data_IF_135029167552
#
_entry.id   IF_135029167552
#
_cell.length_a   1.000
_cell.length_b   1.000
_cell.length_c   1.000
_cell.angle_alpha   90.00
_cell.angle_beta   90.00
_cell.angle_gamma   90.00
#
_symmetry.space_group_name_H-M   'P 1'
#
loop_
_entity.id
_entity.type
_entity.pdbx_description
1 polymer ?
#
# COMPACT_ATOMS: atom_id res chain seq x y z
N UNK A 1 18.64 21.46 0.44
CA UNK A 1 17.65 20.83 1.73
C UNK A 1 16.24 20.36 1.15
N UNK A 2 16.19 19.51 1.66
CA UNK A 2 14.65 18.65 1.75
C UNK A 2 13.27 18.91 1.79
N UNK A 3 12.25 19.29 1.03
CA UNK A 3 11.06 19.52 1.47
C UNK A 3 10.57 19.09 2.85
N UNK A 4 9.91 19.97 3.29
CA UNK A 4 9.23 19.55 4.77
C UNK A 4 7.86 18.70 4.38
N UNK A 5 8.12 17.42 5.40
CA UNK A 5 6.77 16.22 4.77
C UNK A 5 5.52 17.07 5.98
N UNK A 6 3.96 16.62 5.86
CA UNK A 6 3.36 16.86 6.39
C UNK A 6 2.36 15.77 6.38
N UNK A 7 2.17 15.09 8.03
CA UNK A 7 1.60 13.79 7.58
C UNK A 7 2.46 12.65 7.92
N UNK A 8 2.11 11.54 8.55
CA UNK A 8 2.65 10.55 8.84
C UNK A 8 1.74 9.44 9.07
N UNK A 9 2.32 8.30 8.39
CA UNK A 9 1.34 6.61 8.97
C UNK A 9 2.43 5.71 9.16
N UNK A 10 2.26 4.99 10.06
CA UNK A 10 3.10 3.54 9.95
C UNK A 10 2.21 2.41 9.64
N UNK A 11 2.88 1.83 8.38
CA UNK A 11 2.68 0.55 7.88
C UNK A 11 2.51 -0.22 9.15
N UNK A 12 1.77 -1.47 9.37
CA UNK A 12 2.83 -2.39 10.60
C UNK A 12 2.34 -3.65 9.65
N UNK A 13 3.67 -4.26 9.30
CA UNK A 13 3.57 -5.77 8.75
C UNK A 13 4.13 -6.62 9.12
N UNK A 14 4.07 -8.00 8.63
CA UNK A 14 5.06 -9.38 9.25
C UNK A 14 6.48 -9.03 9.08
N UNK A 15 6.94 -7.78 8.76
CA UNK A 15 8.61 -7.70 8.32
C UNK A 15 8.67 -6.66 9.56
N UNK A 16 7.48 -6.44 10.54
CA UNK A 16 8.14 -4.73 11.23
C UNK A 16 7.25 -3.65 10.61
N UNK A 17 7.64 -2.55 11.41
CA UNK A 17 7.01 -1.35 11.54
C UNK A 17 7.57 -0.92 10.09
N UNK A 18 7.33 -0.48 9.28
CA UNK A 18 7.62 0.98 7.91
C UNK A 18 6.83 2.49 8.19
N UNK A 19 7.56 3.35 9.14
CA UNK A 19 7.02 4.79 9.68
C UNK A 19 7.76 5.25 7.95
N UNK A 20 6.31 6.26 7.49
CA UNK A 20 6.68 7.06 6.87
C UNK A 20 5.79 8.64 6.47
N UNK A 21 6.58 9.36 6.14
CA UNK A 21 6.43 10.73 5.83
C UNK A 21 5.67 11.08 4.94
N UNK A 22 4.91 12.27 4.81
CA UNK A 22 4.01 12.38 3.20
C UNK A 22 4.66 13.92 3.26
N UNK A 23 4.47 13.86 1.74
CA UNK A 23 4.55 15.09 0.88
C UNK A 23 2.93 15.78 0.41
N UNK A 24 2.82 15.37 1.34
CA UNK A 24 0.54 16.14 1.58
C UNK A 24 0.44 17.03 0.42
N UNK A 25 1.56 18.55 0.34
CA UNK A 25 1.27 19.72 0.09
C UNK A 25 1.51 19.59 -1.53
N UNK A 26 2.75 19.03 -1.61
CA UNK A 26 3.43 18.55 -3.04
C UNK A 26 2.79 17.26 -3.81
N UNK A 27 1.71 16.39 -3.16
CA UNK A 27 1.17 15.59 -3.91
C UNK A 27 0.02 15.57 -3.17
N UNK A 28 -0.63 16.18 -2.91
CA UNK A 28 -2.62 16.12 -1.99
C UNK A 28 -3.30 14.95 -2.61
N UNK A 29 -3.12 14.88 -4.16
CA UNK A 29 -4.27 13.24 -4.46
C UNK A 29 -3.49 12.27 -3.85
N UNK A 30 -2.33 12.05 -4.46
CA UNK A 30 -1.84 10.96 -3.93
C UNK A 30 -1.72 10.24 -2.19
N UNK A 31 -1.65 11.91 -1.75
CA UNK A 31 -1.36 11.49 -0.42
C UNK A 31 -3.01 11.31 0.46
N UNK A 32 -3.39 12.23 -0.48
CA UNK A 32 -4.88 11.65 0.18
C UNK A 32 -5.62 10.52 -0.35
N UNK A 33 -5.74 9.90 -1.42
CA UNK A 33 -6.08 8.80 -2.38
C UNK A 33 -5.59 7.63 -0.76
N UNK A 34 -4.30 7.74 -0.23
CA UNK A 34 -3.63 6.64 0.61
C UNK A 34 -4.00 6.51 2.16
N UNK A 35 -4.03 7.88 2.64
CA UNK A 35 -5.36 7.96 3.66
C UNK A 35 -6.14 8.00 3.52
N UNK A 36 -7.43 7.93 2.87
CA UNK A 36 -8.05 7.25 2.69
C UNK A 36 -8.90 6.15 2.71
N UNK A 37 -7.44 5.21 1.75
CA UNK A 37 -7.90 3.56 1.73
C UNK A 37 -7.27 3.17 3.19
N UNK A 38 -6.15 3.57 3.55
CA UNK A 38 -5.97 3.25 4.54
C UNK A 38 -6.75 3.65 6.22
N UNK A 39 -7.49 4.59 6.50
CA UNK A 39 -9.12 4.38 6.66
C UNK A 39 -9.86 3.48 6.39
N UNK A 40 -10.04 3.05 5.78
CA UNK A 40 -11.14 1.86 5.26
C UNK A 40 -10.97 0.83 5.55
N UNK A 41 -9.38 0.56 5.83
CA UNK A 41 -8.73 -0.71 6.41
C UNK A 41 -8.12 -1.23 4.55
N UNK A 42 -8.42 -0.70 3.44
CA UNK A 42 -8.21 -1.30 2.22
C UNK A 42 -6.85 -1.85 1.75
N UNK A 43 -5.66 -1.94 3.07
CA UNK A 43 -4.68 -2.09 2.95
C UNK A 43 -4.15 -3.33 3.77
N UNK A 44 -5.64 -3.76 4.38
CA UNK A 44 -5.51 -5.23 5.67
C UNK A 44 -5.04 -6.05 5.00
N UNK A 45 -4.29 -6.92 5.17
CA UNK A 45 -3.93 -8.21 4.73
C UNK A 45 -3.24 -8.18 2.98
N UNK A 46 -3.02 -6.98 3.04
CA UNK A 46 -2.25 -6.67 1.77
C UNK A 46 -0.82 -7.42 0.97
N UNK A 47 -0.44 -8.10 0.45
CA UNK A 47 1.07 -8.35 0.08
C UNK A 47 1.95 -7.48 -0.02
N UNK A 48 2.88 -7.86 0.21
CA UNK A 48 4.03 -7.19 -0.93
C UNK A 48 4.36 -8.21 -2.14
N UNK A 49 3.84 -8.21 -3.14
CA UNK A 49 3.41 -8.99 -4.30
C UNK A 49 4.70 -8.95 -5.14
N UNK A 50 5.68 -8.25 -5.40
CA UNK A 50 7.05 -7.89 -6.13
C UNK A 50 7.66 -7.21 -5.64
N UNK A 51 9.41 -7.69 -5.73
CA UNK A 51 10.55 -7.40 -5.32
C UNK A 51 11.22 -7.41 -5.94
N UNK A 52 11.76 -6.36 -6.44
CA UNK A 52 13.23 -5.86 -7.48
C UNK A 52 14.37 -6.17 -6.81
N UNK A 53 15.04 -6.51 -6.14
CA UNK A 53 16.52 -6.79 -5.83
C UNK A 53 17.13 -5.29 -5.86
N UNK A 54 17.80 -4.50 -5.00
CA UNK A 54 18.02 -3.78 -5.20
C UNK A 54 17.55 -2.34 -5.55
N UNK A 55 16.47 -2.26 -6.14
CA UNK A 55 15.38 -1.34 -7.00
C UNK A 55 14.49 -1.19 -6.33
N UNK A 56 13.01 -1.62 -5.88
CA UNK A 56 11.99 -1.63 -5.24
C UNK A 56 11.04 -2.85 -4.60
N UNK A 57 10.56 -2.38 -3.41
CA UNK A 57 9.45 -2.91 -3.05
C UNK A 57 8.12 -2.99 -3.23
N UNK A 58 7.20 -3.65 -3.66
CA UNK A 58 5.67 -3.16 -4.45
C UNK A 58 4.90 -3.78 -3.88
N UNK A 59 3.77 -3.01 -3.17
CA UNK A 59 2.61 -3.54 -2.46
C UNK A 59 1.35 -2.91 -2.96
N UNK A 60 0.21 -3.28 -1.97
CA UNK A 60 -0.77 -2.41 -2.59
C UNK A 60 -2.29 -2.87 -3.14
N UNK A 61 -2.15 -4.20 -4.03
CA UNK A 61 -2.56 -4.47 -5.11
C UNK A 61 -4.01 -5.25 -3.92
N UNK A 62 -5.02 -5.36 -3.64
CA UNK A 62 -5.87 -6.30 -3.02
C UNK A 62 -6.09 -7.60 -3.20
N UNK A 63 -5.56 -7.49 -4.43
CA UNK A 63 -5.35 -9.07 -5.54
C UNK A 63 -4.33 -9.72 -5.84
N UNK A 64 -3.40 -9.02 -5.31
CA UNK A 64 -2.14 -9.62 -5.03
C UNK A 64 -1.34 -10.28 -6.06
N UNK A 65 -1.75 -10.13 -7.27
CA UNK A 65 -1.88 -10.40 -8.76
C UNK A 65 -0.67 -9.39 -9.29
N UNK A 66 -0.80 -8.27 -9.24
CA UNK A 66 0.07 -6.66 -10.04
C UNK A 66 -0.45 -6.33 -10.74
N UNK A 67 -1.91 -7.06 -11.41
CA UNK A 67 -2.75 -6.71 -12.11
C UNK A 67 -4.07 -5.66 -11.58
N UNK A 68 -4.47 -5.69 -10.35
CA UNK A 68 -5.76 -5.32 -9.52
C UNK A 68 -4.85 -3.87 -9.10
N UNK A 69 -5.97 -3.19 -8.42
CA UNK A 69 -6.12 -1.99 -7.60
C UNK A 69 -7.10 -1.15 -7.82
N UNK A 70 -7.39 -0.11 -6.57
CA UNK A 70 -8.50 0.84 -6.83
C UNK A 70 -8.06 2.11 -6.02
N UNK A 71 -8.64 3.30 -6.39
CA UNK A 71 -8.42 4.24 -5.80
C UNK A 71 -9.86 4.94 -4.97
N UNK A 72 -9.39 5.54 -4.13
CA UNK A 72 -10.57 6.48 -3.13
C UNK A 72 -11.37 6.93 -4.25
N UNK A 73 -10.89 8.03 -5.23
CA UNK A 73 -12.25 8.61 -6.44
C UNK A 73 -12.81 7.75 -7.30
N UNK A 74 -12.83 6.72 -6.78
CA UNK A 74 -13.69 5.29 -8.00
C UNK A 74 -12.87 5.48 -9.36
N UNK A 75 -11.75 6.06 -9.65
CA UNK A 75 -11.62 5.85 -11.16
C UNK A 75 -9.66 6.11 -10.63
N UNK A 76 -8.54 6.01 -11.60
CA UNK A 76 -7.18 6.43 -12.04
C UNK A 76 -7.36 7.77 -11.90
N UNK A 77 -6.40 8.14 -11.19
CA UNK A 77 -6.02 9.87 -10.38
C UNK A 77 -4.65 9.72 -11.36
N UNK A 78 -4.73 11.86 -11.60
CA UNK A 78 -2.94 12.25 -12.10
C UNK A 78 -1.66 12.26 -11.22
N UNK A 79 -1.34 11.75 -12.09
CA UNK A 79 0.57 12.06 -11.71
C UNK A 79 0.62 13.66 -11.16
N UNK A 80 1.39 13.57 -10.13
CA UNK A 80 1.65 14.69 -9.54
C UNK A 80 3.57 14.91 -9.40
N UNK A 81 4.05 15.28 -10.44
CA UNK A 81 5.44 15.41 -10.51
C UNK A 81 5.87 16.87 -9.99
N UNK A 82 6.76 16.67 -9.05
CA UNK A 82 7.20 17.77 -8.58
C UNK A 82 8.83 18.08 -8.81
N UNK A 83 9.28 19.39 -9.35
CA UNK A 83 10.89 19.05 -9.34
C UNK A 83 11.60 19.01 -8.57
N UNK A 84 11.24 19.49 -7.47
CA UNK A 84 11.90 19.73 -5.55
C UNK A 84 12.07 17.56 -5.27
N UNK A 85 10.96 16.87 -5.86
CA UNK A 85 10.79 15.57 -5.19
C UNK A 85 11.59 14.28 -6.08
N UNK A 86 12.89 14.10 -6.04
CA UNK A 86 13.46 13.16 -6.69
C UNK A 86 14.17 11.97 -6.13
N UNK A 87 14.16 10.61 -7.01
CA UNK A 87 14.62 9.55 -6.66
C UNK A 87 15.73 9.49 -6.38
N UNK A 88 16.27 10.23 -5.41
CA UNK A 88 17.76 10.14 -5.31
C UNK A 88 18.72 9.23 -4.17
N UNK A 89 17.67 8.80 -3.30
CA UNK A 89 18.13 7.90 -2.58
C UNK A 89 17.47 6.37 -2.30
N UNK A 90 17.47 5.39 -1.55
CA UNK A 90 16.19 4.25 -1.01
C UNK A 90 15.42 5.34 0.18
N UNK A 91 14.22 4.42 0.35
CA UNK A 91 13.08 4.70 1.52
C UNK A 91 12.61 5.70 0.83
N UNK A 92 12.03 5.82 -0.39
CA UNK A 92 11.25 7.07 -0.75
C UNK A 92 10.11 5.86 -1.83
N UNK A 93 9.04 6.69 -1.21
CA UNK A 93 7.59 6.36 -1.62
C UNK A 93 6.50 6.60 -2.80
N UNK A 94 6.57 5.56 -3.72
CA UNK A 94 6.16 6.30 -5.01
C UNK A 94 4.95 5.59 -5.32
N UNK A 95 3.95 6.27 -6.27
CA UNK A 95 2.97 5.70 -7.12
C UNK A 95 3.27 4.50 -7.86
N UNK A 96 2.94 3.30 -7.64
CA UNK A 96 3.24 2.23 -8.97
C UNK A 96 2.03 2.68 -9.96
N UNK A 97 1.76 2.73 -11.14
CA UNK A 97 1.04 2.89 -12.26
C UNK A 97 1.19 1.96 -13.16
N UNK A 98 0.58 1.77 -14.07
CA UNK A 98 0.42 0.98 -15.82
C UNK A 98 1.17 0.90 -16.77
N UNK A 99 2.31 2.10 -16.84
CA UNK A 99 2.98 2.20 -17.69
C UNK A 99 2.33 3.57 -18.28
N UNK A 100 1.19 3.91 -18.38
CA UNK A 100 0.65 4.98 -19.12
C UNK A 100 0.37 6.78 -17.86
N UNK A 101 0.69 7.32 -18.59
CA UNK A 101 -0.01 9.17 -17.76
C UNK A 101 -1.00 8.68 -16.96
N UNK A 102 -1.02 9.22 -15.64
CA UNK A 102 -2.69 9.64 -14.85
C UNK A 102 -2.99 8.07 -14.81
N UNK A 103 -2.10 7.06 -14.28
CA UNK A 103 -3.11 5.35 -13.94
C UNK A 103 -2.92 5.25 -12.42
N UNK A 104 -2.84 6.25 -11.57
CA UNK A 104 -2.44 6.37 -10.04
C UNK A 104 -3.69 5.43 -9.59
N UNK A 105 -3.33 4.35 -8.98
CA UNK A 105 -4.61 3.68 -8.21
C UNK A 105 -4.28 3.36 -6.79
N UNK A 106 -4.04 2.57 -6.31
CA UNK A 106 -3.70 1.62 -4.73
C UNK A 106 -2.31 1.08 -4.94
N UNK A 107 -2.08 0.70 -5.75
CA UNK A 107 -0.40 -0.01 -5.85
C UNK A 107 0.66 1.44 -5.50
N UNK A 108 1.62 0.91 -4.51
CA UNK A 108 2.60 2.08 -4.34
C UNK A 108 4.09 0.99 -4.00
N UNK A 109 5.29 1.63 -4.01
CA UNK A 109 6.78 1.27 -3.72
C UNK A 109 7.32 1.78 -3.32
N UNK A 110 8.31 0.96 -2.42
CA UNK A 110 9.40 2.18 -1.75
C UNK A 110 10.99 1.36 -2.28
N UNK A 111 11.68 2.68 -2.77
CA UNK A 111 12.77 2.31 -3.57
C UNK A 111 13.57 2.00 -2.18
N UNK A 112 14.61 0.69 -3.12
CA UNK A 112 15.92 0.38 -2.35
C UNK A 112 17.20 1.08 -2.38
N UNK A 113 16.89 1.63 -3.78
CA UNK A 113 18.54 2.52 -4.08
C UNK A 113 17.47 3.89 -4.47
N UNK A 114 18.92 4.80 -5.21
CA UNK A 114 18.85 5.72 -5.97
C UNK A 114 18.29 5.12 -6.89
N UNK A 115 17.04 5.84 -7.92
CA UNK A 115 16.22 5.38 -9.22
C UNK A 115 15.98 6.56 -10.31
N UNK A 116 17.00 7.22 -10.92
CA UNK A 116 16.55 8.49 -11.22
C UNK A 116 15.47 8.08 -12.69
N UNK A 117 15.81 6.63 -13.03
CA UNK A 117 14.83 6.56 -14.44
C UNK A 117 13.50 6.57 -14.01
N UNK A 118 13.03 6.74 -12.71
CA UNK A 118 11.56 6.66 -11.96
C UNK A 118 10.95 8.14 -12.10
N UNK A 119 12.45 9.42 -12.58
CA UNK A 119 11.78 10.62 -12.08
C UNK A 119 10.80 11.19 -13.26
N UNK A 120 9.41 11.96 -12.90
CA UNK A 120 8.93 12.17 -14.25
C UNK A 120 7.83 11.27 -14.59
N UNK A 121 8.11 10.06 -13.80
CA UNK A 121 6.74 9.07 -14.33
C UNK A 121 6.07 8.08 -13.28
N UNK A 122 6.60 8.64 -12.30
CA UNK A 122 5.89 7.78 -10.69
C UNK A 122 6.11 9.02 -9.52
N UNK A 123 4.70 9.37 -9.25
CA UNK A 123 3.96 10.46 -7.94
C UNK A 123 5.27 9.81 -6.82
N UNK A 124 6.17 10.58 -6.50
CA UNK A 124 6.87 10.45 -5.67
C UNK A 124 6.26 11.66 -3.92
N UNK A 125 5.41 10.81 -3.26
CA UNK A 125 4.39 10.91 -2.51
C UNK A 125 4.94 11.18 -0.39
N UNK A 126 6.48 10.16 -0.36
CA UNK A 126 6.78 10.05 0.93
C UNK A 126 7.67 9.01 1.12
N UNK A 127 8.58 9.56 1.90
CA UNK A 127 9.62 8.59 2.84
C UNK A 127 9.65 8.10 3.90
N UNK A 128 10.52 6.63 3.67
CA UNK A 128 10.38 6.48 4.93
C UNK A 128 11.46 6.98 5.83
N UNK A 129 11.37 6.82 7.35
CA UNK A 129 12.10 7.48 7.96
C UNK A 129 12.63 6.16 9.76
N UNK A 130 13.58 6.90 10.20
CA UNK A 130 14.16 5.98 10.82
C UNK A 130 14.40 4.69 11.03
N UNK A 131 14.79 4.10 12.13
CA UNK A 131 15.38 2.41 11.57
C UNK A 131 14.80 1.67 11.06
N UNK A 132 13.20 2.11 10.96
CA UNK A 132 12.04 1.38 10.25
C UNK A 132 12.47 1.54 8.40
N UNK A 133 13.55 2.07 7.98
CA UNK A 133 14.05 1.50 6.77
C UNK A 133 14.49 0.58 6.48
N UNK A 134 14.86 -0.08 7.86
CA UNK A 134 15.99 -1.33 7.65
C UNK A 134 14.84 -2.67 7.50
N UNK A 135 13.57 -2.46 7.76
CA UNK A 135 12.36 -3.23 7.44
C UNK A 135 11.83 -3.16 6.19
N UNK A 136 12.10 -2.25 5.94
CA UNK A 136 11.74 -2.42 4.18
C UNK A 136 13.26 -3.28 3.13
N UNK A 137 14.73 -2.78 3.62
CA UNK A 137 15.90 -3.53 3.40
C UNK A 137 15.62 -5.07 3.68
N UNK A 138 15.33 -5.05 4.66
CA UNK A 138 15.02 -7.27 4.98
C UNK A 138 14.08 -7.23 4.02
N UNK A 139 13.21 -6.94 3.67
CA UNK A 139 12.11 -7.38 2.65
C UNK A 139 12.75 -7.40 1.54
N UNK A 140 13.58 -6.11 1.05
CA UNK A 140 13.96 -6.36 -0.34
C UNK A 140 15.05 -7.20 -0.61
N UNK A 141 15.53 -8.26 0.59
CA UNK A 141 16.71 -9.58 0.63
C UNK A 141 15.84 -10.56 0.65
N UNK A 142 14.28 -10.82 0.64
CA UNK A 142 13.62 -11.69 0.46
C UNK A 142 13.52 -12.65 -0.59
N UNK A 143 13.84 -14.35 -0.09
CA UNK A 143 13.72 -14.98 -1.65
C UNK A 143 12.49 -14.93 -2.48
N UNK A 144 13.14 -14.50 -3.55
CA UNK A 144 11.93 -14.64 -4.72
C UNK A 144 11.91 -15.48 -5.93
N UNK A 145 10.78 -15.80 -6.18
CA UNK A 145 10.73 -16.82 -7.28
C UNK A 145 10.08 -16.10 -8.81
N UNK A 146 9.98 -17.11 -9.60
CA UNK A 146 9.73 -16.56 -10.71
C UNK A 146 9.19 -14.91 -10.96
N UNK A 147 9.13 -13.90 -12.05
CA UNK A 147 8.41 -13.24 -11.89
C UNK A 147 8.36 -12.00 -10.67
N UNK A 148 9.79 -11.85 -10.12
CA UNK A 148 10.05 -10.87 -9.22
C UNK A 148 8.87 -11.24 -7.66
N UNK A 149 8.17 -12.44 -7.90
CA UNK A 149 7.00 -12.23 -6.77
C UNK A 149 8.14 -13.23 -5.62
N UNK A 150 7.78 -12.77 -4.17
CA UNK A 150 7.94 -13.44 -2.60
C UNK A 150 7.85 -15.04 -3.12
N UNK A 151 8.61 -15.42 -2.72
CA UNK A 151 8.50 -17.17 -1.99
C UNK A 151 7.63 -16.75 -1.04
N UNK A 152 7.83 -16.55 0.28
CA UNK A 152 6.89 -16.29 1.18
C UNK A 152 6.39 -14.62 1.10
N UNK A 153 5.36 -13.94 0.35
CA UNK A 153 5.25 -12.50 0.83
C UNK A 153 4.91 -12.13 1.93
N UNK A 154 5.90 -10.79 2.44
CA UNK A 154 5.19 -10.14 3.48
C UNK A 154 4.09 -9.76 3.63
N UNK A 155 2.84 -9.20 4.54
CA UNK A 155 2.03 -8.31 4.80
C UNK A 155 1.53 -7.29 5.45
N UNK A 156 0.76 -6.65 4.64
CA UNK A 156 0.91 -5.44 5.87
C UNK A 156 -0.84 -6.30 6.45
N UNK A 157 -0.31 -5.54 8.18
CA UNK A 157 -1.31 -5.99 8.84
C UNK A 157 -2.41 -5.24 9.25
N UNK A 158 -1.86 -3.77 9.17
CA UNK A 158 -2.82 -2.36 9.12
C UNK A 158 -1.73 -1.36 8.75
N UNK A 159 -2.41 -0.11 8.61
CA UNK A 159 -1.72 0.99 8.11
C UNK A 159 -2.32 1.85 9.59
N UNK A 160 -1.66 2.92 10.48
CA UNK A 160 -2.16 3.90 11.80
C UNK A 160 -1.69 5.00 11.07
N UNK A 161 -2.18 6.03 11.47
CA UNK A 161 -2.56 7.10 10.60
C UNK A 161 -1.89 8.19 11.98
N UNK A 162 -0.82 8.33 11.82
CA UNK A 162 -0.22 9.45 13.56
C UNK A 162 -0.42 10.79 12.89
N UNK A 163 -0.49 11.53 11.69
CA UNK A 163 -0.51 12.36 11.80
C UNK A 163 -1.43 13.00 10.15
N UNK A 164 -2.89 12.83 10.44
CA UNK A 164 -3.48 12.95 9.19
C UNK A 164 -3.57 14.53 8.67
N UNK A 165 -2.77 15.12 7.63
CA UNK A 165 -3.10 16.27 7.20
C UNK A 165 -4.44 16.61 6.30
N UNK A 166 -5.58 15.92 6.15
CA UNK A 166 -6.23 15.90 5.40
C UNK A 166 -7.55 15.67 6.57
N UNK A 167 -8.14 17.00 7.39
CA UNK A 167 -9.31 16.56 8.64
C UNK A 167 -10.55 16.45 7.98
N UNK A 168 -10.93 16.81 6.56
CA UNK A 168 -12.46 16.76 5.77
C UNK A 168 -11.96 15.39 5.05
N UNK A 169 -11.23 13.87 5.06
CA UNK A 169 -11.58 12.96 4.23
C UNK A 169 -12.66 12.60 5.54
N UNK A 170 -13.30 11.62 4.61
CA UNK A 170 -14.83 10.92 4.91
C UNK A 170 -14.40 9.44 4.33
N UNK A 171 -14.26 8.51 5.15
CA UNK A 171 -14.12 7.57 4.37
C UNK A 171 -15.05 6.75 4.04
N UNK A 172 -15.46 5.99 2.67
CA UNK A 172 -16.69 5.55 2.20
C UNK A 172 -17.44 4.24 2.95
N UNK A 173 -15.77 3.74 3.91
CA UNK A 173 -16.65 2.82 4.75
C UNK A 173 -15.12 3.09 6.35
N UNK A 174 -15.64 2.86 7.31
CA UNK A 174 -14.41 2.56 8.20
C UNK A 174 -14.25 1.06 8.17
N UNK A 175 -12.56 1.05 8.81
CA UNK A 175 -11.60 -0.23 9.07
C UNK A 175 -12.91 -0.99 9.70
N UNK A 176 -13.07 -0.57 10.80
CA UNK A 176 -14.45 -1.51 11.69
C UNK A 176 -15.40 -1.98 11.17
N UNK A 177 -16.13 -1.07 10.10
CA UNK A 177 -17.26 -1.54 9.60
C UNK A 177 -17.31 -2.54 8.28
N UNK A 178 -15.68 -2.58 7.43
CA UNK A 178 -15.42 -3.50 7.09
C UNK A 178 -15.04 -4.38 7.52
N UNK A 179 -14.16 -4.69 8.77
CA UNK A 179 -13.93 -5.48 9.12
C UNK A 179 -15.13 -6.28 10.22
N UNK A 180 -16.04 -5.65 10.35
CA UNK A 180 -17.55 -6.56 10.81
C UNK A 180 -18.52 -6.73 9.48
N UNK A 181 -18.17 -6.59 8.44
CA UNK A 181 -18.86 -6.93 7.12
C UNK A 181 -17.94 -8.69 6.73
N UNK A 182 -16.93 -8.03 7.04
CA UNK A 182 -16.05 -9.95 6.67
C UNK A 182 -16.38 -10.73 7.60
N UNK A 183 -16.27 -10.15 8.71
CA UNK A 183 -16.40 -11.64 10.20
C UNK A 183 -17.79 -11.84 9.46
N UNK A 184 -18.99 -11.20 9.18
CA UNK A 184 -20.62 -11.69 9.23
C UNK A 184 -20.72 -12.26 7.85
N UNK A 185 -19.63 -12.04 6.42
CA UNK A 185 -19.49 -12.89 5.30
C UNK A 185 -19.03 -14.41 6.04
N UNK A 186 -17.85 -13.95 6.60
CA UNK A 186 -17.35 -15.78 7.03
C UNK A 186 -18.22 -16.70 7.79
N UNK A 187 -19.11 -15.56 8.95
CA UNK A 187 -19.56 -16.52 9.95
C UNK A 187 -20.86 -16.87 8.78
N UNK A 188 -21.67 -16.07 7.69
CA UNK A 188 -22.40 -16.98 7.08
C UNK A 188 -21.99 -18.13 6.48
N UNK A 189 -21.26 -17.90 5.88
CA UNK A 189 -20.13 -19.34 4.87
C UNK A 189 -20.06 -20.23 5.83
N UNK A 190 -19.77 -20.19 7.04
CA UNK A 190 -19.14 -21.71 8.14
C UNK A 190 -20.80 -21.75 7.99
N UNK A 191 -21.84 -21.17 8.17
CA UNK A 191 -23.33 -21.61 8.60
C UNK A 191 -23.61 -22.33 7.30
N UNK A 192 -23.37 -21.81 6.11
CA UNK A 192 -23.92 -22.78 4.91
C UNK A 192 -23.27 -24.52 4.88
N UNK A 193 -21.58 -24.40 4.89
CA UNK A 193 -20.89 -25.57 5.04
C UNK A 193 -21.25 -26.25 5.78
N UNK A 194 -21.66 -25.75 7.33
CA UNK A 194 -22.18 -26.69 8.00
C UNK A 194 -23.66 -27.12 7.88
N UNK A 195 -24.45 -26.34 7.08
CA UNK A 195 -25.44 -27.12 7.01
C UNK A 195 -25.84 -28.19 5.38
N UNK A 196 -24.99 -27.43 4.74
CA UNK A 196 -24.73 -28.95 4.01
C UNK A 196 -23.72 -29.74 4.24
N UNK A 197 -22.65 -30.42 5.43
CA UNK A 197 -22.51 -31.28 5.87
C UNK A 197 -23.49 -32.38 6.91
N UNK A 198 -24.85 -31.10 7.79
CA UNK A 198 -25.67 -31.94 8.01
C UNK A 198 -26.51 -32.69 6.71
N UNK A 199 -26.85 -32.19 5.78
CA UNK A 199 -27.65 -32.96 4.48
C UNK A 199 -26.93 -33.97 4.38
N UNK A 200 -25.86 -33.81 4.07
CA UNK A 200 -25.11 -34.91 3.78
C UNK A 200 -24.62 -36.27 4.79
N UNK A 201 -25.02 -35.94 6.06
CA UNK A 201 -24.73 -37.04 6.92
C UNK A 201 -25.97 -37.43 6.89
N UNK A 202 -27.37 -37.41 6.31
CA UNK A 202 -28.86 -37.75 6.85
C UNK A 202 -28.67 -38.84 5.14
N UNK A 203 -27.83 -38.54 4.40
CA UNK A 203 -27.98 -40.16 3.35
C UNK A 203 -27.07 -41.09 3.63
#
# INVERSE_FOLDING_TARGET
MALPTHGRVIVETTAGEIDIELWSKETPKACRNFIALALEGYYDGVIFHRIVPGFLVQTGDKTGTGAGGESFYGEPFEDEIHPRLRFAHRGLVAMANSGTKNSNDSQFFITLDRADELQGKHTLFGRVIGDTLYNVLKIGEMEIAENERPVYPPKIKSIKIVDNPFSDIVPRITAAEKRAQQRAREAGQREREEAERRRGAKK
#
